data_IF_812113993538
#
_entry.id   IF_812113993538
#
_cell.length_a   1.000
_cell.length_b   1.000
_cell.length_c   1.000
_cell.angle_alpha   90.00
_cell.angle_beta   90.00
_cell.angle_gamma   90.00
#
_symmetry.space_group_name_H-M   'P 1'
#
loop_
_entity.id
_entity.type
_entity.pdbx_description
1 polymer ?
#
# COMPACT_ATOMS: atom_id res chain seq x y z
N UNK A 1 16.38 -21.00 -13.78
CA UNK A 1 17.13 -19.97 -13.18
C UNK A 1 17.33 -20.03 -11.90
N UNK A 2 18.24 -20.62 -11.01
CA UNK A 2 18.15 -20.66 -9.84
C UNK A 2 17.77 -19.33 -8.67
N UNK A 3 16.21 -19.01 -8.07
CA UNK A 3 16.08 -18.55 -7.39
C UNK A 3 17.13 -18.66 -6.10
N UNK A 4 17.73 -17.54 -5.93
CA UNK A 4 18.64 -17.94 -4.44
C UNK A 4 17.97 -17.27 -3.84
N UNK A 5 17.22 -17.76 -2.57
CA UNK A 5 16.78 -17.62 -1.51
C UNK A 5 17.42 -17.28 -0.53
N UNK A 6 18.08 -15.83 -0.30
CA UNK A 6 18.74 -15.03 0.86
C UNK A 6 17.49 -14.28 1.21
N UNK A 7 16.52 -14.35 2.15
CA UNK A 7 16.07 -13.08 2.34
C UNK A 7 17.20 -11.62 2.62
N UNK A 8 16.69 -10.70 2.60
CA UNK A 8 17.55 -9.08 2.08
C UNK A 8 17.67 -9.01 4.11
N UNK A 9 18.94 -8.83 4.81
CA UNK A 9 19.18 -8.48 6.28
C UNK A 9 18.46 -7.67 6.91
N UNK A 10 17.40 -6.61 5.75
CA UNK A 10 16.76 -5.40 5.76
C UNK A 10 15.33 -5.98 6.06
N UNK A 11 14.86 -6.92 5.92
CA UNK A 11 13.14 -6.85 6.29
C UNK A 11 12.52 -5.92 7.57
N UNK A 12 13.69 -6.77 8.75
CA UNK A 12 13.33 -6.49 10.17
C UNK A 12 13.40 -4.87 10.32
N UNK A 13 14.41 -4.37 9.71
CA UNK A 13 14.23 -2.60 10.06
C UNK A 13 13.01 -2.15 9.41
N UNK A 14 12.19 -2.57 8.43
CA UNK A 14 11.50 -2.05 7.63
C UNK A 14 9.85 -2.85 8.04
N UNK A 15 9.79 -3.33 8.74
CA UNK A 15 8.62 -4.17 10.04
C UNK A 15 8.17 -3.03 10.84
N UNK A 16 7.10 -2.40 10.91
CA UNK A 16 7.47 -1.41 11.87
C UNK A 16 7.04 -1.99 13.25
N UNK A 17 6.11 -3.13 13.55
CA UNK A 17 6.04 -3.77 14.58
C UNK A 17 7.18 -4.98 15.05
N UNK A 18 8.39 -4.89 14.15
CA UNK A 18 9.56 -6.17 14.59
C UNK A 18 9.26 -6.61 15.92
N UNK A 19 9.98 -5.55 16.66
CA UNK A 19 10.34 -5.97 17.82
C UNK A 19 9.50 -6.12 18.71
N UNK A 20 7.93 -6.44 18.57
CA UNK A 20 7.19 -6.64 19.00
C UNK A 20 6.54 -8.16 18.73
N UNK A 21 7.31 -8.67 17.72
CA UNK A 21 6.84 -9.89 17.38
C UNK A 21 7.52 -10.91 18.55
N UNK A 22 6.93 -12.28 18.14
CA UNK A 22 7.82 -13.36 18.78
C UNK A 22 8.83 -13.94 17.88
N UNK A 23 9.52 -14.70 18.24
CA UNK A 23 11.27 -15.17 17.66
C UNK A 23 10.29 -16.20 16.37
N UNK A 24 9.72 -16.85 16.66
CA UNK A 24 8.75 -17.71 15.15
C UNK A 24 8.06 -16.75 14.68
N UNK A 25 7.33 -15.77 15.10
CA UNK A 25 6.97 -14.89 13.84
C UNK A 25 7.61 -14.03 13.28
N UNK A 26 8.77 -13.67 14.14
CA UNK A 26 9.78 -12.91 12.92
C UNK A 26 10.10 -14.08 12.12
N UNK A 27 10.60 -15.14 12.30
CA UNK A 27 10.72 -16.72 11.54
C UNK A 27 10.11 -16.83 9.96
N UNK A 28 8.66 -16.95 10.58
CA UNK A 28 8.05 -16.96 9.50
C UNK A 28 7.58 -15.87 8.58
N UNK A 29 7.64 -14.64 9.33
CA UNK A 29 7.94 -13.48 8.11
C UNK A 29 8.95 -12.99 7.13
N UNK A 30 10.15 -13.47 7.76
CA UNK A 30 11.26 -13.52 7.09
C UNK A 30 11.09 -14.65 5.73
N UNK A 31 10.95 -16.07 6.38
CA UNK A 31 11.05 -16.65 5.08
C UNK A 31 10.08 -16.92 4.43
N UNK A 32 9.11 -15.66 3.99
CA UNK A 32 7.94 -15.29 3.41
C UNK A 32 7.55 -13.99 3.08
N UNK A 33 8.59 -13.37 3.29
CA UNK A 33 8.72 -11.99 2.51
C UNK A 33 9.56 -12.10 1.39
N UNK A 34 9.19 -12.02 -0.19
CA UNK A 34 9.86 -11.90 -0.84
C UNK A 34 9.93 -10.71 -1.53
N UNK A 35 11.07 -10.09 -1.87
CA UNK A 35 11.48 -8.64 -2.44
C UNK A 35 10.95 -8.69 -4.29
N UNK A 36 10.52 -8.05 -4.42
CA UNK A 36 10.09 -7.58 -5.83
C UNK A 36 10.09 -6.03 -6.34
N UNK A 37 10.73 -5.97 -7.38
CA UNK A 37 11.14 -5.20 -8.13
C UNK A 37 10.15 -4.63 -9.20
N UNK A 38 9.62 -3.91 -9.61
CA UNK A 38 8.66 -3.26 -10.57
C UNK A 38 8.83 -2.52 -11.14
N UNK A 39 9.12 -1.92 -12.26
CA UNK A 39 8.89 -0.39 -12.96
C UNK A 39 7.72 0.41 -12.66
N UNK A 40 7.94 1.81 -12.77
CA UNK A 40 6.87 2.96 -12.53
C UNK A 40 5.51 1.83 -14.23
N UNK A 41 4.36 2.49 -13.50
CA UNK A 41 3.04 2.43 -14.66
C UNK A 41 2.95 0.56 -14.38
N UNK A 42 3.45 0.19 -13.96
CA UNK A 42 3.19 -1.38 -13.39
C UNK A 42 1.86 -2.03 -12.32
N UNK A 43 1.04 -2.53 -12.97
CA UNK A 43 -0.44 -2.19 -11.95
C UNK A 43 0.21 -3.73 -11.39
N UNK A 44 0.13 -3.56 -9.82
CA UNK A 44 0.48 -5.11 -8.57
C UNK A 44 -0.19 -5.55 -8.44
N UNK A 45 -1.68 -5.10 -8.52
CA UNK A 45 -2.71 -5.81 -8.04
C UNK A 45 -4.56 -4.69 -8.68
N UNK A 46 -5.48 -5.33 -9.41
CA UNK A 46 -6.53 -4.33 -10.66
C UNK A 46 -7.84 -5.06 -9.42
N UNK A 47 -7.78 -5.14 -8.47
CA UNK A 47 -9.01 -5.60 -7.91
C UNK A 47 -10.09 -6.72 -8.08
N UNK A 48 -9.27 -8.01 -9.04
CA UNK A 48 -9.64 -8.94 -9.73
C UNK A 48 -9.17 -10.37 -8.66
N UNK A 49 -9.91 -11.97 -8.71
CA UNK A 49 -9.78 -13.00 -8.25
C UNK A 49 -8.35 -12.80 -7.49
N UNK A 50 -6.66 -12.46 -7.88
CA UNK A 50 -5.77 -13.07 -7.50
C UNK A 50 -4.96 -11.85 -6.36
N UNK A 51 -5.38 -12.19 -5.24
CA UNK A 51 -4.69 -11.59 -4.14
C UNK A 51 -3.18 -12.18 -4.23
N UNK A 52 -2.69 -10.65 -4.09
CA UNK A 52 -1.16 -10.21 -4.50
C UNK A 52 -0.53 -10.61 -2.83
N UNK A 53 -1.40 -10.27 -1.95
CA UNK A 53 -0.70 -10.35 -0.35
C UNK A 53 -0.52 -9.15 0.20
N UNK A 54 0.01 -8.74 1.58
CA UNK A 54 0.57 -7.73 1.96
C UNK A 54 1.41 -7.00 0.99
N UNK A 55 1.86 -5.80 1.11
CA UNK A 55 2.96 -5.56 0.32
C UNK A 55 3.26 -3.76 1.49
N UNK A 56 4.74 -4.31 1.97
CA UNK A 56 5.66 -3.18 2.25
C UNK A 56 6.75 -3.01 1.43
N UNK A 57 6.81 -1.36 1.37
CA UNK A 57 7.29 -0.64 0.19
C UNK A 57 8.60 -0.86 1.12
N UNK A 58 10.03 -0.67 0.16
CA UNK A 58 11.05 -0.67 0.71
C UNK A 58 11.21 0.60 -0.08
N UNK A 59 11.48 0.94 -1.21
CA UNK A 59 11.92 2.06 -1.51
C UNK A 59 10.86 2.73 -3.25
N UNK A 60 10.98 3.36 -3.81
CA UNK A 60 9.55 4.26 -4.60
C UNK A 60 8.27 5.04 -3.91
N UNK A 61 7.03 4.79 -5.03
CA UNK A 61 6.09 4.87 -4.57
C UNK A 61 4.59 4.15 -5.24
N UNK A 62 3.92 3.74 -4.62
CA UNK A 62 2.72 3.08 -5.19
C UNK A 62 1.88 4.10 -4.90
N UNK A 63 0.41 3.82 -5.56
CA UNK A 63 -0.85 4.75 -5.44
C UNK A 63 -1.86 3.57 -5.46
N UNK A 64 -3.16 3.94 -4.51
CA UNK A 64 -4.14 3.32 -4.41
C UNK A 64 -5.29 3.64 -5.49
N UNK A 65 -6.23 3.45 -6.23
CA UNK A 65 -7.43 3.81 -6.49
C UNK A 65 -8.22 3.39 -6.79
N UNK A 66 -9.41 3.46 -6.93
CA UNK A 66 -10.54 3.03 -7.70
C UNK A 66 -11.05 3.73 -9.24
N UNK A 67 -11.21 2.58 -9.94
CA UNK A 67 -11.53 3.06 -11.39
C UNK A 67 -13.16 2.84 -11.78
N UNK A 68 -14.14 3.73 -11.85
CA UNK A 68 -15.08 3.75 -12.41
C UNK A 68 -15.41 2.86 -13.62
N UNK A 69 -16.66 2.60 -14.24
CA UNK A 69 -16.85 2.47 -15.24
C UNK A 69 -16.67 2.44 -16.66
N UNK A 70 -16.52 4.03 -16.51
CA UNK A 70 -16.57 5.42 -17.52
C UNK A 70 -14.97 5.59 -17.37
N UNK A 71 -13.96 4.57 -16.82
CA UNK A 71 -12.35 4.54 -17.06
C UNK A 71 -12.08 6.04 -15.84
N UNK A 72 -12.82 6.35 -15.14
CA UNK A 72 -12.26 7.87 -14.17
C UNK A 72 -11.79 6.60 -13.39
N UNK A 73 -10.49 7.58 -13.12
CA UNK A 73 -9.75 7.33 -11.56
C UNK A 73 -9.79 8.03 -10.44
N UNK A 74 -9.94 8.07 -9.30
CA UNK A 74 -9.90 8.49 -8.10
C UNK A 74 -8.89 7.60 -7.35
N UNK A 75 -7.29 8.45 -6.88
CA UNK A 75 -6.46 7.72 -5.78
C UNK A 75 -7.29 8.45 -4.28
N UNK A 76 -7.15 7.40 -3.95
CA UNK A 76 -7.54 7.16 -2.63
C UNK A 76 -6.50 7.60 -1.57
N UNK A 77 -5.27 7.47 -1.74
CA UNK A 77 -4.07 7.23 -1.07
C UNK A 77 -2.36 7.05 -2.27
N UNK A 78 -1.58 7.56 -1.27
CA UNK A 78 -0.47 6.97 -1.64
C UNK A 78 0.55 6.13 -0.64
N UNK A 79 1.65 5.35 -0.76
CA UNK A 79 2.16 4.50 -0.67
C UNK A 79 3.79 4.90 -0.62
N UNK A 80 4.29 5.18 0.84
CA UNK A 80 5.84 5.62 0.21
C UNK A 80 6.96 4.59 1.14
N UNK A 81 8.20 4.73 1.36
CA UNK A 81 9.17 4.03 2.29
C UNK A 81 8.26 3.64 3.42
N UNK A 82 8.71 2.25 3.93
CA UNK A 82 7.95 1.79 5.18
C UNK A 82 6.56 2.03 5.29
N UNK A 83 5.75 2.05 3.95
CA UNK A 83 3.98 2.18 4.25
C UNK A 83 3.56 0.90 3.55
N UNK A 84 2.74 0.07 4.31
CA UNK A 84 2.12 -0.69 4.00
C UNK A 84 0.71 -1.19 3.50
N UNK A 85 0.59 -1.39 2.42
CA UNK A 85 -0.67 -1.66 1.90
C UNK A 85 -1.61 -3.26 1.94
N UNK A 86 -2.12 -3.07 2.70
CA UNK A 86 -3.30 -4.17 3.01
C UNK A 86 -4.60 -4.36 2.10
N UNK A 87 -4.84 -3.62 1.11
CA UNK A 87 -5.77 -4.12 0.24
C UNK A 87 -5.05 -4.60 -0.77
N UNK A 88 -4.65 -4.88 -0.99
CA UNK A 88 -3.49 -5.75 -2.36
C UNK A 88 -3.56 -7.51 -1.56
N UNK A 89 -4.23 -7.24 -0.17
CA UNK A 89 -4.31 -8.31 0.26
C UNK A 89 -6.27 -8.70 0.79
N UNK A 90 -6.61 -7.75 0.00
CA UNK A 90 -8.02 -8.04 0.20
C UNK A 90 -8.88 -9.25 0.59
N UNK A 91 -8.72 -10.50 -0.42
CA UNK A 91 -9.23 -11.54 -0.01
C UNK A 91 -9.22 -12.11 1.66
N UNK A 92 -8.09 -11.48 2.24
CA UNK A 92 -8.13 -11.72 3.68
C UNK A 92 -9.52 -10.82 4.28
N UNK A 93 -9.99 -10.08 3.69
CA UNK A 93 -11.01 -9.14 4.47
C UNK A 93 -12.30 -9.40 3.77
N UNK A 94 -12.68 -10.54 4.06
CA UNK A 94 -14.59 -11.10 3.39
C UNK A 94 -15.55 -9.77 3.68
N UNK A 95 -15.28 -8.67 3.52
CA UNK A 95 -16.36 -7.19 3.86
C UNK A 95 -15.52 -5.99 2.92
N UNK A 96 -14.61 -6.37 2.12
CA UNK A 96 -14.13 -5.26 1.49
C UNK A 96 -15.23 -5.52 0.17
N UNK A 97 -16.09 -4.53 -0.50
CA UNK A 97 -17.07 -5.08 -1.54
C UNK A 97 -16.37 -3.72 -3.27
N UNK A 98 -15.27 -3.43 -2.88
CA UNK A 98 -15.10 -2.37 -3.92
C UNK A 98 -13.56 -2.88 -4.21
N UNK A 99 -13.08 -2.79 -5.31
CA UNK A 99 -12.07 -2.98 -6.45
C UNK A 99 -11.42 -1.90 -6.11
N UNK A 100 -9.82 -2.39 -5.70
CA UNK A 100 -8.57 -1.14 -5.33
C UNK A 100 -7.74 -1.52 -6.59
N UNK A 101 -7.32 -0.41 -7.62
CA UNK A 101 -6.30 -1.24 -8.04
C UNK A 101 -4.97 0.06 -7.50
N UNK A 102 -3.46 -0.98 -7.89
CA UNK A 102 -2.47 -0.45 -7.10
C UNK A 102 -1.78 -0.59 -8.12
N UNK A 103 -1.14 0.66 -8.39
CA UNK A 103 -0.02 1.09 -9.56
C UNK A 103 1.32 1.85 -9.41
N UNK A 104 2.27 1.56 -9.34
CA UNK A 104 3.86 1.91 -9.44
C UNK A 104 3.84 2.99 -9.67
N UNK A 105 4.20 4.14 -9.02
CA UNK A 105 4.23 5.69 -9.58
C UNK A 105 5.49 6.01 -9.95
N UNK A 106 6.54 5.36 -9.47
CA UNK A 106 8.05 5.34 -9.60
C UNK A 106 8.31 4.02 -9.54
N UNK A 107 9.38 3.92 -10.32
CA UNK A 107 10.22 2.67 -9.96
C UNK A 107 10.29 1.94 -8.40
N UNK A 108 9.64 0.82 -8.07
CA UNK A 108 9.39 0.39 -7.01
C UNK A 108 10.17 -1.21 -6.24
N UNK A 109 10.29 -0.96 -5.27
CA UNK A 109 11.02 -2.00 -4.38
C UNK A 109 9.84 -2.47 -2.95
N UNK A 110 9.85 -3.68 -3.18
CA UNK A 110 8.78 -3.95 -2.09
C UNK A 110 8.96 -5.33 -1.74
N UNK A 111 8.58 -5.60 -0.26
CA UNK A 111 8.18 -6.98 -0.28
C UNK A 111 7.16 -7.22 -0.35
N UNK A 112 7.08 -8.52 -0.96
CA UNK A 112 5.07 -9.06 -0.66
C UNK A 112 5.55 -10.58 0.70
N UNK A 113 4.68 -10.06 1.32
CA UNK A 113 4.22 -11.46 2.56
C UNK A 113 2.78 -11.72 1.93
N UNK A 114 2.38 -13.05 1.45
CA UNK A 114 1.35 -13.95 0.95
C UNK A 114 0.35 -13.80 2.01
N UNK A 115 -0.81 -13.76 1.56
CA UNK A 115 -1.94 -13.50 2.16
C UNK A 115 -2.92 -14.17 3.46
N UNK A 116 -2.15 -15.81 3.31
CA UNK A 116 -2.20 -17.03 3.83
C UNK A 116 -1.19 -16.54 5.25
N UNK A 117 0.25 -16.64 5.03
CA UNK A 117 0.77 -15.93 5.74
C UNK A 117 0.61 -15.28 6.42
N UNK A 118 0.66 -13.69 6.47
CA UNK A 118 0.12 -12.60 7.45
C UNK A 118 -1.26 -12.76 7.96
N UNK A 119 -2.40 -13.54 7.20
CA UNK A 119 -3.75 -14.18 8.00
C UNK A 119 -3.54 -15.01 9.49
N UNK A 120 -2.27 -15.97 8.95
CA UNK A 120 -2.20 -16.88 10.07
C UNK A 120 -1.74 -16.02 11.42
N UNK A 121 -0.48 -15.25 11.18
CA UNK A 121 -0.01 -14.57 12.23
C UNK A 121 -0.79 -13.55 12.86
N UNK A 122 -1.62 -13.11 11.96
CA UNK A 122 -2.51 -12.02 12.87
C UNK A 122 -3.47 -12.73 13.78
N UNK A 123 -3.96 -14.17 13.39
CA UNK A 123 -5.26 -14.89 14.01
C UNK A 123 -4.55 -15.37 15.69
N UNK A 124 -3.10 -15.51 15.40
CA UNK A 124 -2.33 -16.07 16.31
C UNK A 124 -1.30 -14.83 17.57
N UNK A 125 -1.66 -13.62 16.78
CA UNK A 125 -1.08 -12.46 17.51
C UNK A 125 -2.13 -11.19 17.54
N UNK A 126 -2.23 -11.10 18.98
CA UNK A 126 -3.02 -9.64 19.33
C UNK A 126 -2.37 -8.02 18.49
N UNK A 127 -0.83 -8.89 18.94
CA UNK A 127 -0.06 -7.66 18.40
C UNK A 127 -0.63 -7.26 16.97
N UNK A 128 -0.22 -8.26 15.79
CA UNK A 128 -0.28 -8.17 14.67
C UNK A 128 -2.13 -7.65 14.41
N UNK A 129 -2.72 -8.11 15.27
CA UNK A 129 -3.71 -7.94 14.64
C UNK A 129 -4.41 -6.41 14.95
N UNK A 130 -3.80 -5.79 16.10
CA UNK A 130 -4.12 -4.61 16.81
C UNK A 130 -3.40 -3.50 15.56
N UNK A 131 -1.93 -4.20 15.09
CA UNK A 131 -1.37 -3.28 14.12
C UNK A 131 -2.38 -2.96 12.92
N UNK A 132 -2.67 -4.35 12.55
CA UNK A 132 -3.65 -4.16 11.17
C UNK A 132 -4.88 -3.52 11.01
N UNK A 133 -5.26 -3.49 12.50
CA UNK A 133 -6.63 -2.26 12.63
C UNK A 133 -6.41 -1.08 12.53
N UNK A 134 -4.97 -0.54 13.30
CA UNK A 134 -4.36 0.32 13.21
C UNK A 134 -4.55 1.25 11.90
N UNK A 135 -3.44 -0.03 10.86
CA UNK A 135 -3.67 0.39 9.40
C UNK A 135 -5.00 0.83 9.10
N UNK A 136 -5.69 -0.03 8.87
CA UNK A 136 -7.11 0.13 8.76
C UNK A 136 -7.74 1.01 9.16
N UNK A 137 -7.81 1.88 9.66
CA UNK A 137 -7.97 3.05 11.10
C UNK A 137 -7.45 3.96 10.22
N UNK A 138 -6.19 4.30 9.68
CA UNK A 138 -5.64 4.97 9.32
C UNK A 138 -6.04 5.23 7.65
N UNK A 139 -6.49 4.56 7.03
CA UNK A 139 -6.73 4.53 5.86
C UNK A 139 -7.73 4.55 5.46
N UNK A 140 -9.35 4.39 6.52
CA UNK A 140 -10.78 4.64 6.33
C UNK A 140 -10.56 6.32 6.81
N UNK A 141 -10.09 6.78 8.06
CA UNK A 141 -10.04 7.91 7.74
C UNK A 141 -9.57 9.17 6.76
N UNK A 142 -7.91 8.58 5.93
CA UNK A 142 -8.06 9.25 4.82
C UNK A 142 -8.62 9.28 3.56
N UNK A 143 -9.78 7.91 3.54
CA UNK A 143 -10.29 8.27 2.54
C UNK A 143 -11.77 9.01 3.18
N UNK A 144 -12.13 8.77 4.30
CA UNK A 144 -13.22 9.92 4.89
C UNK A 144 -12.61 11.40 4.44
N UNK A 145 -11.33 12.13 4.84
CA UNK A 145 -11.26 13.15 4.55
C UNK A 145 -11.81 12.99 3.01
N UNK A 146 -10.84 12.24 2.10
CA UNK A 146 -11.35 12.27 0.24
C UNK A 146 -12.28 13.03 0.32
N UNK A 147 -13.51 12.01 0.91
CA UNK A 147 -14.71 12.13 0.35
C UNK A 147 -15.21 13.49 0.96
N UNK A 148 -14.76 13.89 2.13
CA UNK A 148 -14.93 15.41 2.51
C UNK A 148 -14.76 16.90 1.45
N UNK A 149 -13.38 16.25 1.12
CA UNK A 149 -13.00 17.36 -0.19
C UNK A 149 -13.86 17.06 -0.95
N UNK A 150 -14.26 16.01 -1.34
CA UNK A 150 -15.05 16.01 -2.68
C UNK A 150 -16.41 16.51 -2.57
N UNK A 151 -17.28 16.54 -1.42
CA UNK A 151 -18.64 16.56 -0.92
C UNK A 151 -18.53 18.10 -0.82
N UNK A 152 -17.34 19.13 0.19
CA UNK A 152 -17.70 20.31 0.50
C UNK A 152 -16.81 21.22 0.58
N UNK A 153 -15.29 20.69 -0.59
CA UNK A 153 -14.46 21.87 -0.83
C UNK A 153 -14.72 22.45 -2.65
N UNK A 154 -14.59 23.33 -2.75
CA UNK A 154 -14.96 24.17 -4.28
C UNK A 154 -13.61 23.18 -5.27
N UNK A 155 -13.54 23.84 -6.25
CA UNK A 155 -12.45 22.82 -7.09
C UNK A 155 -11.44 23.29 -7.00
N UNK A 156 -11.29 24.57 -6.97
CA UNK A 156 -9.85 25.50 -6.57
C UNK A 156 -9.64 25.09 -5.58
N UNK A 157 -10.43 25.06 -4.63
CA UNK A 157 -10.10 24.98 -3.26
C UNK A 157 -8.96 23.18 -3.41
N UNK A 158 -9.70 22.39 -4.03
CA UNK A 158 -9.30 20.81 -4.43
C UNK A 158 -7.99 21.12 -5.29
N UNK A 159 -8.27 21.75 -6.43
CA UNK A 159 -6.68 21.91 -6.97
C UNK A 159 -5.56 22.18 -6.22
N UNK A 160 -5.34 23.80 -5.24
CA UNK A 160 -4.47 24.09 -4.35
C UNK A 160 -4.25 23.35 -3.19
N UNK A 161 -5.29 22.44 -3.11
CA UNK A 161 -4.62 21.32 -2.09
C UNK A 161 -3.74 20.15 -2.73
N UNK A 162 -4.21 19.90 -3.94
CA UNK A 162 -3.48 19.17 -4.56
C UNK A 162 -1.97 19.40 -5.18
N UNK A 163 -2.23 20.41 -5.57
CA UNK A 163 -0.84 21.55 -6.01
C UNK A 163 0.13 21.37 -4.83
N UNK A 164 -0.68 21.71 -4.07
CA UNK A 164 0.40 21.72 -2.49
C UNK A 164 1.15 20.37 -2.04
N UNK A 165 0.23 19.28 -2.18
CA UNK A 165 1.15 18.33 -1.52
C UNK A 165 1.64 17.80 -2.55
N UNK A 166 0.97 17.86 -4.29
CA UNK A 166 2.53 17.39 -5.10
C UNK A 166 3.80 18.15 -5.49
N UNK A 167 3.64 19.29 -4.80
CA UNK A 167 5.37 20.16 -5.00
C UNK A 167 5.48 19.86 -3.28
N UNK A 168 5.14 19.13 -2.11
CA UNK A 168 5.50 18.00 -1.19
C UNK A 168 6.05 17.32 -1.31
N UNK A 169 5.84 16.75 -2.34
CA UNK A 169 5.89 14.85 -2.69
C UNK A 169 7.25 15.05 -3.22
N UNK A 170 7.64 16.25 -4.25
CA UNK A 170 8.70 16.14 -5.27
C UNK A 170 9.68 17.03 -4.95
N UNK A 171 8.71 17.65 -3.73
CA UNK A 171 10.04 18.86 -3.27
C UNK A 171 10.90 20.06 -4.38
N UNK A 172 9.58 20.38 -4.82
CA UNK A 172 9.69 21.52 -5.76
C UNK A 172 8.87 22.56 -5.91
N UNK A 173 9.34 23.69 -6.47
CA UNK A 173 8.38 24.66 -6.18
C UNK A 173 7.42 24.68 -7.93
N UNK A 174 8.50 23.89 -8.86
CA UNK A 174 7.21 23.76 -10.19
C UNK A 174 7.37 22.48 -10.53
N UNK A 175 6.32 22.24 -10.61
CA UNK A 175 5.18 21.21 -11.21
C UNK A 175 4.97 20.71 -12.46
N UNK A 176 5.77 19.94 -13.00
CA UNK A 176 4.85 19.81 -14.12
C UNK A 176 4.26 18.65 -14.36
N UNK A 177 2.24 19.13 -14.36
CA UNK A 177 1.34 18.24 -14.55
C UNK A 177 0.76 18.44 -15.97
N UNK A 178 0.55 17.11 -16.72
CA UNK A 178 -0.06 16.92 -17.94
C UNK A 178 -1.75 16.41 -17.52
N UNK A 179 -2.35 17.50 -18.42
CA UNK A 179 -3.50 16.81 -18.54
C UNK A 179 -4.04 15.75 -19.23
N UNK A 180 -4.48 14.53 -18.66
CA UNK A 180 -4.67 13.40 -19.22
C UNK A 180 -6.14 13.04 -18.85
#
# INVERSE_FOLDING_TARGET
MCIQGGVPMDFSSYFPIWNKLTPTQQQILERNAVLRKVDKGTVIHNGTVECTGLLLVRSGQLRAYILSDEGREISLYRLFDRDICLFSASCMMNSIQFEITIEAQKDTTMWVISADTYQHIMKESAVVANFTNEIMATRFSEVMWLMEQIMWKSLDKRVAAFLLEEASIEGANRLKITHE
#
